data_IF_608386016170
#
_entry.id   IF_608386016170
#
_cell.length_a   1.000
_cell.length_b   1.000
_cell.length_c   1.000
_cell.angle_alpha   90.00
_cell.angle_beta   90.00
_cell.angle_gamma   90.00
#
_symmetry.space_group_name_H-M   'P 1'
#
loop_
_entity.id
_entity.type
_entity.pdbx_description
1 polymer ?
#
# COMPACT_ATOMS: atom_id res chain seq x y z
N UNK A 1 52.14 27.16 -30.47
CA UNK A 1 51.37 25.95 -30.57
C UNK A 1 51.43 24.88 -29.22
N UNK A 2 50.71 25.67 -28.20
CA UNK A 2 50.66 24.87 -26.71
C UNK A 2 48.98 23.98 -26.66
N UNK A 3 49.51 22.65 -27.00
CA UNK A 3 48.36 21.40 -26.40
C UNK A 3 48.75 20.82 -25.15
N UNK A 4 47.71 21.40 -24.24
CA UNK A 4 47.48 20.93 -22.55
C UNK A 4 46.50 19.51 -22.75
N UNK A 5 46.92 18.58 -22.42
CA UNK A 5 46.06 17.30 -22.34
C UNK A 5 44.91 17.63 -21.31
N UNK A 6 44.05 17.11 -21.30
CA UNK A 6 42.77 17.13 -20.06
C UNK A 6 42.37 15.67 -20.07
N UNK A 7 43.07 15.59 -19.17
CA UNK A 7 43.19 14.36 -18.46
C UNK A 7 41.73 14.21 -17.91
N UNK A 8 40.99 13.94 -18.45
CA UNK A 8 39.66 13.98 -17.65
C UNK A 8 39.15 12.93 -16.53
N UNK A 9 39.57 13.13 -15.32
CA UNK A 9 38.53 12.18 -14.30
C UNK A 9 37.11 12.90 -14.38
N UNK A 10 36.46 11.84 -15.00
CA UNK A 10 34.76 11.87 -14.64
C UNK A 10 34.57 12.29 -13.18
N UNK A 11 33.73 12.92 -12.02
CA UNK A 11 33.68 12.57 -11.36
C UNK A 11 32.95 11.66 -11.05
N UNK A 12 32.98 9.93 -10.46
CA UNK A 12 31.99 8.90 -9.81
C UNK A 12 31.31 9.82 -9.29
N UNK A 13 29.41 9.79 -9.44
CA UNK A 13 28.83 10.06 -9.21
C UNK A 13 28.59 8.68 -8.40
N UNK A 14 28.81 8.64 -6.89
CA UNK A 14 28.64 7.96 -5.93
C UNK A 14 27.06 8.03 -5.81
N UNK A 15 26.15 7.30 -5.71
CA UNK A 15 24.98 7.12 -5.54
C UNK A 15 24.89 7.72 -4.32
N UNK A 16 24.36 8.99 -3.91
CA UNK A 16 23.75 9.38 -2.37
C UNK A 16 23.29 8.58 -1.66
N UNK A 17 23.74 7.50 -0.85
CA UNK A 17 22.96 6.52 0.40
C UNK A 17 22.09 7.47 0.31
N UNK A 18 20.81 8.16 0.36
CA UNK A 18 19.76 8.14 0.85
C UNK A 18 19.56 7.23 2.51
N UNK A 19 20.22 7.83 3.37
CA UNK A 19 20.57 7.32 4.62
C UNK A 19 18.86 7.95 5.09
N UNK A 20 17.94 6.89 4.95
CA UNK A 20 16.57 6.88 5.95
C UNK A 20 17.13 6.90 7.40
N UNK A 21 16.73 8.05 8.23
CA UNK A 21 16.97 7.70 9.59
C UNK A 21 17.21 6.73 10.08
N UNK A 22 17.71 6.16 10.82
CA UNK A 22 16.88 4.61 11.61
C UNK A 22 16.16 4.49 12.41
N UNK A 23 14.67 4.47 12.42
CA UNK A 23 13.98 4.59 13.00
C UNK A 23 13.97 3.88 14.28
N UNK A 24 14.42 3.84 15.43
CA UNK A 24 14.79 3.28 16.68
C UNK A 24 13.72 3.41 17.40
N UNK A 25 12.77 4.46 17.35
CA UNK A 25 11.98 4.51 18.40
C UNK A 25 10.97 4.18 17.87
N UNK A 26 9.97 3.25 18.45
CA UNK A 26 8.65 2.60 18.06
C UNK A 26 7.37 3.66 19.09
N UNK A 27 7.47 4.73 18.28
CA UNK A 27 6.21 5.67 19.28
C UNK A 27 5.08 5.03 19.24
N UNK A 28 4.40 5.77 20.68
CA UNK A 28 3.05 5.30 20.56
C UNK A 28 1.95 5.44 19.47
N UNK A 29 2.04 6.18 18.66
CA UNK A 29 1.65 6.50 17.59
C UNK A 29 1.54 4.99 16.64
N UNK A 30 2.96 4.88 16.03
CA UNK A 30 2.97 4.05 15.41
C UNK A 30 2.91 3.03 15.65
N UNK A 31 3.33 2.13 17.00
CA UNK A 31 2.81 0.93 18.26
C UNK A 31 1.04 0.89 17.64
N UNK A 32 0.21 1.61 18.20
CA UNK A 32 -1.10 1.61 17.70
C UNK A 32 -1.19 1.56 16.21
N UNK A 33 -0.24 2.19 15.85
CA UNK A 33 -0.74 2.04 13.89
C UNK A 33 0.02 0.24 13.53
N UNK A 34 0.78 -0.42 13.91
CA UNK A 34 0.84 -1.40 13.49
C UNK A 34 0.26 -2.54 14.31
N UNK A 35 -0.34 -2.02 15.60
CA UNK A 35 -1.55 -2.89 16.21
C UNK A 35 -2.63 -3.05 15.45
N UNK A 36 -2.98 -1.69 14.91
CA UNK A 36 -4.22 -1.99 14.10
C UNK A 36 -4.01 -2.81 12.76
N UNK A 37 -2.65 -2.41 12.37
CA UNK A 37 -2.72 -3.27 10.76
C UNK A 37 -2.41 -4.66 10.71
N UNK A 38 -1.87 -5.22 12.24
CA UNK A 38 -1.71 -6.44 12.82
C UNK A 38 -2.50 -7.38 12.79
N UNK A 39 -3.64 -6.38 13.21
CA UNK A 39 -4.78 -7.19 13.83
C UNK A 39 -5.76 -7.49 12.90
N UNK A 40 -5.81 -6.63 11.39
CA UNK A 40 -6.66 -6.10 10.61
C UNK A 40 -5.85 -7.32 9.39
N UNK A 41 -4.38 -7.65 9.62
CA UNK A 41 -3.84 -8.48 8.88
C UNK A 41 -4.22 -10.07 9.40
N UNK A 42 -4.13 -9.94 10.42
CA UNK A 42 -4.23 -12.13 11.27
C UNK A 42 -6.12 -11.93 11.00
N UNK A 43 -6.90 -11.13 11.10
CA UNK A 43 -8.46 -11.21 10.38
C UNK A 43 -8.56 -11.99 9.19
N UNK A 44 -7.97 -11.35 7.98
CA UNK A 44 -8.21 -11.94 6.56
C UNK A 44 -7.55 -12.76 6.79
N UNK A 45 -6.15 -13.40 6.66
CA UNK A 45 -5.52 -14.18 7.00
C UNK A 45 -6.39 -15.22 7.68
N UNK A 46 -7.14 -14.96 8.73
CA UNK A 46 -7.92 -16.15 9.41
C UNK A 46 -9.33 -16.17 8.66
N UNK A 47 -9.74 -15.33 8.00
CA UNK A 47 -10.70 -15.29 6.99
C UNK A 47 -10.35 -16.14 5.57
N UNK A 48 -9.23 -16.59 5.49
CA UNK A 48 -8.68 -17.42 4.37
C UNK A 48 -8.68 -16.07 2.90
N UNK A 49 -8.52 -14.76 3.11
CA UNK A 49 -7.84 -13.51 2.50
C UNK A 49 -6.56 -13.08 2.50
N UNK A 50 -6.03 -13.76 1.10
CA UNK A 50 -4.46 -13.23 0.86
C UNK A 50 -4.43 -11.89 0.79
N UNK A 51 -3.55 -10.82 1.06
CA UNK A 51 -3.11 -9.68 1.37
C UNK A 51 -2.04 -9.85 0.10
N UNK A 52 -1.96 -8.93 -0.66
CA UNK A 52 -1.13 -8.54 -1.67
C UNK A 52 -0.08 -7.71 -1.40
N UNK A 53 -0.66 -6.65 -0.75
CA UNK A 53 0.63 -5.76 -0.31
C UNK A 53 -0.29 -4.51 0.75
N UNK A 54 0.76 -4.27 1.68
CA UNK A 54 0.37 -3.23 2.98
C UNK A 54 1.08 -2.15 2.54
N UNK A 55 0.53 -0.60 3.12
CA UNK A 55 1.12 0.31 3.07
C UNK A 55 0.74 0.54 4.77
N UNK A 56 2.08 0.64 5.22
CA UNK A 56 1.52 1.16 6.86
C UNK A 56 1.88 2.74 7.11
N UNK A 57 2.22 3.24 5.65
CA UNK A 57 1.90 4.78 5.58
C UNK A 57 0.80 5.52 5.68
N UNK A 58 -0.08 4.39 4.63
CA UNK A 58 -1.83 4.75 4.58
C UNK A 58 -2.61 4.11 5.42
N UNK A 59 -1.67 2.85 6.15
CA UNK A 59 -2.74 2.20 7.13
C UNK A 59 -4.10 1.19 6.15
N UNK A 60 -3.40 1.39 4.56
CA UNK A 60 -4.08 0.29 3.80
C UNK A 60 -3.40 -1.18 3.58
N UNK A 61 -4.12 -1.91 3.46
CA UNK A 61 -3.74 -3.63 2.99
C UNK A 61 -4.45 -3.50 2.10
N UNK A 62 -4.27 -4.33 0.66
CA UNK A 62 -4.72 -4.55 -0.73
C UNK A 62 -5.11 -6.42 -1.08
N UNK A 63 -6.30 -6.38 -1.24
CA UNK A 63 -6.59 -7.69 -1.60
C UNK A 63 -6.45 -7.88 -2.80
N UNK A 64 -7.02 -9.08 -3.49
CA UNK A 64 -7.47 -9.25 -4.78
C UNK A 64 -8.70 -9.41 -4.83
N UNK A 65 -9.44 -8.48 -6.33
CA UNK A 65 -10.50 -8.62 -6.41
C UNK A 65 -11.91 -9.79 -6.29
N UNK A 66 -10.69 -10.91 -6.71
CA UNK A 66 -11.81 -12.28 -6.44
C UNK A 66 -12.19 -12.56 -4.64
N UNK A 67 -11.53 -11.67 -3.88
CA UNK A 67 -11.46 -12.38 -2.25
C UNK A 67 -12.19 -10.68 -1.67
N UNK A 68 -12.79 -9.87 -2.25
CA UNK A 68 -13.88 -8.92 -2.08
C UNK A 68 -14.65 -9.75 -1.63
N UNK A 69 -15.59 -10.58 -2.13
CA UNK A 69 -17.20 -11.02 -2.00
C UNK A 69 -16.94 -11.88 -0.61
N UNK A 70 -15.40 -12.44 -0.55
CA UNK A 70 -15.27 -13.40 0.96
C UNK A 70 -15.02 -12.21 2.11
N UNK A 71 -14.37 -10.91 1.91
CA UNK A 71 -14.69 -9.64 2.80
C UNK A 71 -15.64 -9.35 2.85
N UNK A 72 -16.59 -8.56 2.48
CA UNK A 72 -18.13 -8.63 2.31
C UNK A 72 -18.62 -9.72 3.11
N UNK A 73 -18.34 -10.83 3.17
CA UNK A 73 -19.61 -11.86 3.66
C UNK A 73 -18.94 -11.91 5.02
N UNK A 74 -17.73 -11.85 5.47
CA UNK A 74 -17.13 -12.49 6.46
C UNK A 74 -17.09 -11.23 7.61
N UNK A 75 -17.39 -10.17 7.41
CA UNK A 75 -16.88 -9.05 7.59
C UNK A 75 -18.12 -8.15 8.05
N UNK A 76 -19.06 -8.23 7.19
CA UNK A 76 -20.04 -7.08 6.80
C UNK A 76 -20.78 -6.14 8.09
N UNK A 77 -20.78 -7.00 8.89
CA UNK A 77 -20.86 -5.62 9.99
C UNK A 77 -20.27 -5.05 10.62
N UNK A 78 -18.59 -5.41 10.53
CA UNK A 78 -17.30 -4.78 10.96
C UNK A 78 -16.87 -3.56 9.89
N UNK A 79 -17.53 -3.67 8.89
CA UNK A 79 -17.25 -2.63 7.36
C UNK A 79 -17.56 -1.87 7.54
N UNK A 80 -16.81 -0.52 7.65
CA UNK A 80 -16.91 0.82 7.55
C UNK A 80 -16.43 1.92 6.60
N UNK A 81 -17.65 2.49 6.27
CA UNK A 81 -16.59 3.82 5.06
C UNK A 81 -16.09 3.51 3.83
N UNK A 82 -17.09 2.81 2.84
CA UNK A 82 -17.18 2.28 1.69
C UNK A 82 -16.88 3.22 0.74
N UNK A 83 -15.90 3.41 0.05
CA UNK A 83 -15.30 4.30 -0.65
C UNK A 83 -15.11 3.70 -2.14
N UNK A 84 -15.25 4.37 -3.29
CA UNK A 84 -14.91 4.10 -4.65
C UNK A 84 -14.05 5.34 -5.49
N UNK A 85 -13.23 4.79 -6.11
CA UNK A 85 -12.71 5.89 -6.69
C UNK A 85 -12.47 5.32 -8.41
N UNK A 86 -12.59 6.08 -9.25
CA UNK A 86 -11.85 5.94 -10.89
C UNK A 86 -11.18 6.80 -11.32
N UNK A 87 -9.95 5.88 -11.65
CA UNK A 87 -9.03 6.55 -12.25
C UNK A 87 -8.02 5.78 -13.65
N UNK A 88 -8.68 6.43 -14.41
CA UNK A 88 -8.40 5.92 -16.09
C UNK A 88 -9.76 4.51 -16.17
N UNK A 89 -8.90 3.81 -16.63
CA UNK A 89 -9.51 2.22 -16.81
C UNK A 89 -9.69 1.15 -15.42
N UNK A 90 -9.19 1.45 -14.29
CA UNK A 90 -9.34 1.13 -13.01
C UNK A 90 -9.99 1.68 -11.78
N UNK A 91 -10.92 0.94 -11.07
CA UNK A 91 -11.89 1.44 -9.95
C UNK A 91 -11.08 0.70 -9.03
N UNK A 92 -10.76 1.73 -8.11
CA UNK A 92 -10.04 1.51 -6.48
C UNK A 92 -11.35 1.23 -5.49
N UNK A 93 -11.51 0.12 -5.13
CA UNK A 93 -12.45 0.05 -3.94
C UNK A 93 -11.50 0.04 -2.43
N UNK A 94 -12.39 0.69 -1.64
CA UNK A 94 -12.09 0.79 -0.18
C UNK A 94 -13.21 0.41 0.65
N UNK A 95 -12.79 0.08 1.65
CA UNK A 95 -13.14 -0.14 2.96
C UNK A 95 -12.44 -0.14 4.07
N UNK A 96 -13.51 0.31 5.63
CA UNK A 96 -12.21 0.72 6.83
C UNK A 96 -12.58 -0.77 7.34
N UNK A 97 -11.89 -1.28 7.66
CA UNK A 97 -11.98 -2.63 8.89
C UNK A 97 -10.99 -2.81 9.86
N UNK A 98 -11.86 -2.71 11.07
CA UNK A 98 -10.62 -2.69 12.29
C UNK A 98 -9.84 -1.21 12.28
N UNK A 99 -10.16 -0.24 12.42
CA UNK A 99 -9.73 1.16 11.81
C UNK A 99 -8.52 0.97 10.49
N UNK A 100 -8.35 0.61 9.90
CA UNK A 100 -7.21 -0.24 8.63
C UNK A 100 -8.07 -0.36 7.23
N UNK A 101 -7.96 0.73 6.67
CA UNK A 101 -8.40 0.47 5.34
C UNK A 101 -8.05 -0.59 4.41
N UNK A 102 -9.34 -1.39 3.66
CA UNK A 102 -8.73 -2.47 2.60
C UNK A 102 -9.59 -2.36 1.51
N UNK A 103 -8.22 -2.40 0.80
CA UNK A 103 -8.75 -2.06 -0.73
C UNK A 103 -8.35 -3.04 -1.87
N UNK A 104 -9.10 -2.58 -3.07
CA UNK A 104 -8.95 -3.75 -4.26
C UNK A 104 -9.16 -3.08 -5.37
N UNK A 105 -8.92 -3.33 -6.34
CA UNK A 105 -8.90 -3.00 -7.67
C UNK A 105 -10.04 -3.51 -8.43
N UNK A 106 -10.70 -2.92 -9.52
CA UNK A 106 -11.70 -3.51 -10.71
C UNK A 106 -11.19 -3.31 -11.72
N UNK A 107 -11.30 -3.68 -13.07
CA UNK A 107 -11.09 -2.70 -14.27
C UNK A 107 -12.45 -1.89 -14.28
N UNK A 108 -12.44 -0.78 -14.90
CA UNK A 108 -13.69 -0.17 -15.72
C UNK A 108 -14.55 -1.28 -16.82
N UNK A 109 -15.65 -1.87 -16.43
CA UNK A 109 -16.41 -2.15 -17.11
C UNK A 109 -16.53 -0.86 -18.36
N UNK A 110 -15.59 -1.32 -19.41
CA UNK A 110 -16.57 -0.28 -20.77
C UNK A 110 -17.68 -0.98 -20.49
N UNK A 111 -18.77 -0.10 -20.58
CA UNK A 111 -20.14 -0.56 -21.27
C UNK A 111 -20.18 -0.74 -22.67
N UNK A 112 -20.08 -1.85 -23.50
CA UNK A 112 -20.21 -1.86 -24.68
C UNK A 112 -21.78 -1.24 -24.87
N UNK A 113 -21.37 0.27 -25.65
CA UNK A 113 -22.60 0.43 -26.28
C UNK A 113 -22.59 0.46 -27.87
#
# INVERSE_FOLDING_TARGET
MNVVPITGRLPEEHPKATHLPLCTVLTPELARCLEAVNSATRALRQAGIPIEQTSLLDRRLFIREEDSLRLHRRFRNAIRGIRQTTHGMVTVHVVSLLGVDVAWTTPVKEQDQ
#
